data_IF_262556727604
#
_entry.id   IF_262556727604
#
_cell.length_a   1.000
_cell.length_b   1.000
_cell.length_c   1.000
_cell.angle_alpha   90.00
_cell.angle_beta   90.00
_cell.angle_gamma   90.00
#
_symmetry.space_group_name_H-M   'P 1'
#
loop_
_entity.id
_entity.type
_entity.pdbx_description
1 polymer ?
#
# COMPACT_ATOMS: atom_id res chain seq x y z
N UNK A 1 19.92 31.56 -16.99
CA UNK A 1 19.75 29.86 -16.63
C UNK A 1 18.60 29.84 -15.28
N UNK A 2 17.47 28.78 -15.56
CA UNK A 2 16.50 28.21 -14.74
C UNK A 2 16.85 26.73 -14.01
N UNK A 3 16.51 27.27 -13.10
CA UNK A 3 16.36 25.38 -12.49
C UNK A 3 15.63 25.36 -11.41
N UNK A 4 14.56 23.83 -11.39
CA UNK A 4 14.10 23.41 -10.54
C UNK A 4 14.20 22.06 -10.04
N UNK A 5 14.38 21.88 -8.86
CA UNK A 5 14.23 20.81 -8.12
C UNK A 5 13.40 20.81 -6.31
N UNK A 6 12.85 19.77 -6.15
CA UNK A 6 12.30 19.79 -5.03
C UNK A 6 13.80 19.67 -3.74
N UNK A 7 13.01 19.90 -2.76
CA UNK A 7 14.33 20.95 -1.35
C UNK A 7 14.94 19.24 -0.68
N UNK A 8 14.30 18.46 -1.39
CA UNK A 8 15.22 16.99 -0.57
C UNK A 8 16.72 16.98 -0.90
N UNK A 9 17.03 17.38 -2.15
CA UNK A 9 18.70 17.70 -2.58
C UNK A 9 19.51 18.39 -1.69
N UNK A 10 18.66 19.35 -0.81
CA UNK A 10 19.63 20.68 -0.11
C UNK A 10 19.68 20.08 1.35
N UNK A 11 20.54 19.70 1.55
CA UNK A 11 21.03 18.98 3.15
C UNK A 11 20.56 20.57 4.31
N UNK A 12 20.32 21.14 4.16
CA UNK A 12 19.57 22.30 4.94
C UNK A 12 18.28 22.74 4.83
N UNK A 13 17.58 22.29 3.93
CA UNK A 13 16.08 22.18 3.96
C UNK A 13 15.31 21.24 5.02
N UNK A 14 14.22 21.58 5.47
CA UNK A 14 13.31 20.66 5.69
C UNK A 14 13.00 19.98 4.17
N UNK A 15 13.63 18.55 4.95
CA UNK A 15 13.22 17.62 3.79
C UNK A 15 12.14 17.08 3.07
N UNK A 16 10.95 17.28 2.27
CA UNK A 16 10.41 16.71 2.01
C UNK A 16 10.50 15.90 0.62
N UNK A 17 10.65 14.80 0.91
CA UNK A 17 11.54 13.10 -0.02
C UNK A 17 10.22 12.85 -1.20
N UNK A 18 10.81 12.33 -2.23
CA UNK A 18 9.44 11.33 -3.11
C UNK A 18 9.44 10.01 -1.58
N UNK A 19 8.13 9.76 -1.66
CA UNK A 19 6.94 9.51 -2.26
C UNK A 19 6.39 11.20 -1.58
N UNK A 20 5.93 11.57 -2.73
CA UNK A 20 4.71 12.48 -2.56
C UNK A 20 3.39 12.30 -2.50
N UNK A 21 2.53 13.08 -1.25
CA UNK A 21 1.06 12.45 -1.03
C UNK A 21 -0.06 13.31 -1.05
N UNK A 22 -0.93 13.11 -1.94
CA UNK A 22 -1.71 14.03 -2.01
C UNK A 22 -2.71 14.41 -0.42
N UNK A 23 -2.67 15.83 -0.21
CA UNK A 23 -2.91 16.34 1.60
C UNK A 23 -1.20 17.11 1.60
N UNK A 24 -0.54 16.77 1.41
CA UNK A 24 0.91 17.30 1.94
C UNK A 24 1.83 17.92 1.08
N UNK A 25 2.41 18.76 2.27
CA UNK A 25 2.92 19.99 1.08
C UNK A 25 3.93 19.68 0.38
N UNK A 26 4.28 19.83 -0.56
CA UNK A 26 5.96 19.59 -1.20
C UNK A 26 6.22 20.70 -1.35
N UNK A 27 7.70 21.42 -0.90
CA UNK A 27 8.49 22.19 -0.97
C UNK A 27 9.57 22.26 -2.24
N UNK A 28 8.88 23.09 -3.43
CA UNK A 28 9.71 23.35 -4.27
C UNK A 28 10.88 24.35 -4.20
N UNK A 29 11.84 24.00 -4.68
CA UNK A 29 13.20 25.39 -4.64
C UNK A 29 13.91 25.22 -5.96
N UNK A 30 14.35 26.60 -6.37
CA UNK A 30 15.56 26.73 -7.36
C UNK A 30 16.23 28.12 -7.77
N UNK A 31 17.08 28.27 -8.39
CA UNK A 31 17.71 29.14 -8.88
C UNK A 31 17.30 30.02 -10.31
N UNK A 32 17.48 30.90 -10.48
CA UNK A 32 17.00 31.48 -11.73
C UNK A 32 17.99 32.36 -12.19
N UNK A 33 18.84 33.03 -12.97
CA UNK A 33 19.58 34.14 -13.40
C UNK A 33 19.26 34.29 -15.08
N UNK A 34 18.96 36.02 -15.02
CA UNK A 34 19.19 36.19 -16.24
C UNK A 34 19.92 37.51 -16.22
N UNK A 35 21.01 37.37 -16.70
CA UNK A 35 22.50 38.38 -16.66
C UNK A 35 22.23 39.76 -17.39
N UNK A 36 21.61 40.07 -17.82
CA UNK A 36 21.28 41.18 -18.48
C UNK A 36 19.82 41.83 -18.22
N UNK A 37 18.86 41.55 -17.62
CA UNK A 37 17.65 41.73 -16.83
C UNK A 37 17.51 41.46 -15.87
N UNK A 38 16.60 42.26 -14.59
CA UNK A 38 16.28 42.55 -13.81
C UNK A 38 14.91 41.45 -12.94
N UNK A 39 15.13 40.66 -12.57
CA UNK A 39 14.19 39.08 -12.34
C UNK A 39 12.72 40.20 -10.82
N UNK A 40 11.61 40.64 -11.30
CA UNK A 40 10.36 40.73 -10.88
C UNK A 40 10.01 40.47 -9.72
N UNK A 41 9.20 38.95 -10.86
CA UNK A 41 8.70 38.01 -10.02
C UNK A 41 9.05 36.59 -10.39
N UNK A 42 8.40 35.94 -10.17
CA UNK A 42 8.63 34.04 -10.09
C UNK A 42 6.87 33.36 -10.71
N UNK A 43 7.03 33.16 -11.76
CA UNK A 43 5.32 32.09 -12.24
C UNK A 43 5.48 30.98 -12.15
N UNK A 44 4.86 30.45 -11.26
CA UNK A 44 4.11 29.29 -11.55
C UNK A 44 2.87 28.90 -11.68
N UNK A 45 2.57 27.20 -12.60
CA UNK A 45 1.97 27.00 -13.40
C UNK A 45 2.02 25.16 -13.18
N UNK A 46 0.89 24.82 -12.71
CA UNK A 46 0.51 23.17 -12.77
C UNK A 46 -0.31 22.42 -13.65
N UNK A 47 -0.68 23.70 -14.99
CA UNK A 47 -1.93 22.98 -15.85
C UNK A 47 -1.11 23.15 -17.10
N UNK A 48 0.38 22.91 -17.05
CA UNK A 48 1.01 22.61 -18.33
C UNK A 48 0.98 23.97 -18.87
N UNK A 49 1.11 25.09 -18.11
CA UNK A 49 1.48 26.36 -18.45
C UNK A 49 -0.02 27.48 -19.32
N UNK A 50 -0.68 26.57 -18.92
CA UNK A 50 -2.44 27.32 -19.36
C UNK A 50 -2.65 28.75 -18.64
N UNK A 51 -2.34 28.26 -17.14
CA UNK A 51 -2.48 29.25 -16.31
C UNK A 51 -1.23 29.56 -15.60
N UNK A 52 -0.96 30.58 -14.64
CA UNK A 52 0.34 31.06 -14.28
C UNK A 52 -0.12 32.17 -13.14
N UNK A 53 0.49 31.53 -11.77
CA UNK A 53 0.34 32.49 -10.63
C UNK A 53 1.81 33.38 -10.65
N UNK A 54 1.83 34.41 -10.73
CA UNK A 54 2.99 35.41 -9.95
C UNK A 54 3.35 35.81 -8.70
N UNK A 55 4.42 35.58 -7.87
CA UNK A 55 5.07 35.69 -7.29
C UNK A 55 6.25 36.81 -7.21
N UNK A 56 5.69 38.20 -6.62
CA UNK A 56 6.75 38.91 -6.42
C UNK A 56 7.69 38.28 -6.00
N UNK A 57 9.34 39.18 -6.48
CA UNK A 57 10.83 39.21 -5.68
C UNK A 57 10.98 40.40 -5.40
N UNK A 58 12.33 40.69 -4.20
CA UNK A 58 12.77 41.78 -3.80
C UNK A 58 13.61 41.80 -5.67
N UNK A 59 13.96 43.10 -5.70
CA UNK A 59 14.36 43.79 -6.65
C UNK A 59 15.59 43.31 -6.29
N UNK A 60 16.38 42.16 -7.45
CA UNK A 60 17.71 42.16 -7.25
C UNK A 60 18.82 42.34 -8.43
N UNK A 61 19.60 42.76 -7.77
CA UNK A 61 21.13 43.13 -8.83
C UNK A 61 21.22 42.24 -9.97
N UNK A 62 21.07 42.73 -10.95
CA UNK A 62 21.30 42.71 -11.94
C UNK A 62 22.69 41.49 -12.34
N UNK A 63 23.42 41.35 -11.49
CA UNK A 63 24.67 40.19 -11.40
C UNK A 63 24.23 38.90 -10.49
N UNK A 64 23.31 39.02 -10.19
CA UNK A 64 22.73 38.03 -8.98
C UNK A 64 21.34 37.52 -9.04
N UNK A 65 21.28 36.28 -9.49
CA UNK A 65 20.33 35.54 -9.43
C UNK A 65 19.67 35.67 -8.49
N UNK A 66 18.00 34.91 -8.76
CA UNK A 66 17.00 35.10 -7.36
C UNK A 66 16.64 33.32 -6.89
N UNK A 67 17.25 33.07 -5.72
CA UNK A 67 17.08 31.82 -5.11
C UNK A 67 15.09 31.90 -4.70
N UNK A 68 14.20 30.82 -5.17
CA UNK A 68 13.04 31.10 -5.21
C UNK A 68 12.25 29.64 -4.42
N UNK A 69 11.57 29.53 -3.86
CA UNK A 69 10.56 28.48 -3.21
C UNK A 69 9.27 28.80 -3.14
N UNK A 70 8.79 27.53 -3.75
CA UNK A 70 7.53 27.24 -4.11
C UNK A 70 6.75 26.16 -3.00
N UNK A 71 5.90 26.59 -2.63
CA UNK A 71 4.71 25.41 -1.70
C UNK A 71 3.98 24.66 -2.19
N UNK A 72 3.61 23.37 -2.54
CA UNK A 72 2.16 22.94 -3.29
C UNK A 72 1.77 22.24 -2.71
N UNK A 73 0.25 22.21 -2.22
CA UNK A 73 -0.36 20.88 -1.45
C UNK A 73 -0.81 20.35 -2.34
N UNK A 74 -0.96 18.92 -3.21
CA UNK A 74 -1.55 18.25 -4.47
C UNK A 74 -3.02 18.21 -3.59
N UNK A 75 -4.56 18.42 -4.10
CA UNK A 75 -5.43 17.91 -3.68
C UNK A 75 -5.66 16.92 -3.76
N UNK A 76 -5.29 15.84 -4.81
CA UNK A 76 -5.84 14.69 -5.07
C UNK A 76 -4.65 14.00 -5.72
N UNK A 77 -4.73 12.21 -5.49
CA UNK A 77 -3.50 11.85 -6.10
C UNK A 77 -3.38 11.46 -7.97
N UNK A 78 -2.16 11.84 -8.42
CA UNK A 78 -2.00 12.07 -9.85
C UNK A 78 -1.06 12.52 -10.15
N UNK A 79 -0.26 12.63 -11.49
CA UNK A 79 0.56 13.10 -11.92
C UNK A 79 0.51 14.99 -12.05
N UNK A 80 1.05 15.39 -11.94
CA UNK A 80 1.79 16.85 -11.60
C UNK A 80 3.17 17.58 -12.49
N UNK A 81 2.69 18.85 -13.29
CA UNK A 81 3.86 19.18 -13.93
C UNK A 81 4.30 20.71 -13.28
N UNK A 82 4.56 21.15 -12.64
CA UNK A 82 5.35 22.36 -11.95
C UNK A 82 6.05 22.63 -13.14
N UNK A 83 5.75 23.97 -13.51
CA UNK A 83 6.29 24.63 -14.41
C UNK A 83 6.67 26.38 -13.85
N UNK A 84 7.94 26.87 -14.44
CA UNK A 84 8.48 27.51 -13.43
C UNK A 84 9.11 28.59 -14.54
N UNK A 85 8.57 29.97 -14.30
CA UNK A 85 9.42 31.28 -15.59
C UNK A 85 9.62 32.70 -14.63
N UNK A 86 10.77 33.30 -14.79
CA UNK A 86 10.86 34.09 -14.08
C UNK A 86 9.95 35.44 -15.26
N UNK A 87 9.94 36.64 -14.32
CA UNK A 87 9.02 37.55 -15.22
C UNK A 87 10.46 38.50 -15.14
N UNK A 88 10.92 39.73 -15.80
CA UNK A 88 11.79 40.51 -15.88
C UNK A 88 11.28 41.89 -15.81
N UNK A 89 12.25 43.21 -15.61
CA UNK A 89 11.73 44.10 -15.13
C UNK A 89 10.68 45.02 -16.03
N UNK A 90 10.65 44.52 -17.10
CA UNK A 90 9.87 45.18 -18.09
C UNK A 90 8.38 44.33 -18.46
N UNK A 91 8.23 43.79 -17.43
CA UNK A 91 6.96 42.49 -17.48
C UNK A 91 6.56 41.74 -18.02
N UNK A 92 7.37 41.34 -18.76
CA UNK A 92 7.82 40.19 -19.79
C UNK A 92 7.98 39.06 -18.98
N UNK A 93 7.17 37.87 -19.08
CA UNK A 93 7.48 36.69 -19.10
C UNK A 93 8.66 35.92 -20.02
N UNK A 94 9.98 35.55 -19.24
CA UNK A 94 10.97 34.64 -19.81
C UNK A 94 10.36 33.51 -20.56
N UNK A 95 11.08 33.35 -21.90
CA UNK A 95 10.80 32.02 -22.52
C UNK A 95 11.40 30.54 -21.99
N UNK A 96 12.38 31.05 -20.86
CA UNK A 96 12.62 30.16 -20.13
C UNK A 96 11.79 29.91 -19.10
N UNK A 97 11.29 28.24 -19.64
CA UNK A 97 10.48 27.80 -18.90
C UNK A 97 11.50 26.31 -18.38
N UNK A 98 11.50 26.20 -16.95
CA UNK A 98 11.80 25.10 -16.30
C UNK A 98 10.20 24.12 -15.59
N UNK A 99 10.89 23.09 -15.63
CA UNK A 99 9.63 22.13 -15.50
C UNK A 99 10.00 20.59 -14.64
N UNK A 100 9.28 20.51 -13.73
CA UNK A 100 9.59 19.41 -12.69
C UNK A 100 8.15 18.17 -12.55
N UNK A 101 8.72 16.61 -13.17
CA UNK A 101 7.34 16.19 -12.82
C UNK A 101 7.22 15.44 -11.81
N UNK A 102 6.09 15.77 -10.85
CA UNK A 102 6.22 14.60 -9.87
C UNK A 102 4.94 13.99 -9.78
N UNK A 103 4.37 12.64 -8.89
CA UNK A 103 3.44 12.20 -9.06
C UNK A 103 3.17 12.30 -7.87
N UNK A 104 1.80 13.03 -7.20
CA UNK A 104 1.02 12.58 -5.92
C UNK A 104 0.55 11.34 -5.36
N UNK A 105 0.81 10.74 -4.30
CA UNK A 105 0.42 9.27 -4.27
C UNK A 105 -1.06 9.77 -2.87
N UNK A 106 -2.08 8.56 -3.17
CA UNK A 106 -3.07 8.44 -2.09
C UNK A 106 -2.73 8.56 -0.43
N UNK A 107 -2.89 9.34 0.29
CA UNK A 107 -2.65 9.59 1.60
C UNK A 107 -3.15 8.46 2.29
N UNK A 108 -4.09 7.85 1.80
CA UNK A 108 -4.70 6.54 2.13
C UNK A 108 -5.33 6.02 1.00
N UNK A 109 -6.07 4.76 1.51
CA UNK A 109 -6.38 4.10 0.12
C UNK A 109 -5.98 3.14 -0.45
N UNK A 110 -5.78 2.26 -1.60
CA UNK A 110 -4.73 1.49 -2.21
C UNK A 110 -4.33 1.85 -3.59
N UNK A 111 -2.73 1.38 -3.95
CA UNK A 111 -2.47 1.74 -5.11
C UNK A 111 -2.34 0.81 -6.19
N UNK A 112 -2.53 0.73 -7.36
CA UNK A 112 -2.24 -0.02 -8.21
C UNK A 112 -3.75 -1.21 -8.51
N UNK A 113 -2.93 -1.70 -9.24
CA UNK A 113 -3.95 -3.28 -9.48
C UNK A 113 -4.12 -4.28 -8.47
N UNK A 114 -2.64 -4.22 -8.20
CA UNK A 114 -2.80 -4.86 -7.17
C UNK A 114 -2.97 -4.58 -5.26
N UNK A 115 -3.85 -3.58 -5.34
CA UNK A 115 -4.37 -3.08 -4.33
C UNK A 115 -3.43 -2.53 -3.40
N UNK A 116 -2.12 -2.50 -3.75
CA UNK A 116 -1.44 -1.69 -2.49
C UNK A 116 -1.46 -1.21 -1.40
N UNK A 117 -1.38 -1.42 -0.13
CA UNK A 117 -1.89 -0.53 1.34
C UNK A 117 -0.88 -0.84 2.19
N UNK A 118 -1.17 0.03 3.04
CA UNK A 118 -0.39 0.12 4.32
C UNK A 118 -0.96 -1.24 5.27
N UNK A 119 -0.92 -1.39 6.24
CA UNK A 119 -1.07 -2.30 7.19
C UNK A 119 -1.13 -1.34 8.39
N UNK A 120 -2.42 -1.05 9.31
CA UNK A 120 -2.45 -0.26 10.36
C UNK A 120 -2.04 1.28 10.10
N UNK A 121 -2.32 1.80 9.56
CA UNK A 121 -1.26 3.05 8.94
C UNK A 121 -2.00 4.09 7.45
N UNK A 122 -0.95 5.05 7.44
CA UNK A 122 -0.71 5.74 6.29
C UNK A 122 0.37 5.43 5.27
N UNK A 123 0.17 5.44 4.18
CA UNK A 123 1.43 5.04 3.17
C UNK A 123 2.43 6.32 3.43
N UNK A 124 2.44 7.44 3.87
CA UNK A 124 3.54 8.17 4.72
C UNK A 124 4.32 7.67 5.37
N UNK A 125 3.78 7.01 6.60
CA UNK A 125 4.67 6.28 7.45
C UNK A 125 4.51 4.89 7.82
N UNK A 126 3.81 3.97 6.45
CA UNK A 126 3.70 2.61 6.75
C UNK A 126 5.30 1.92 7.00
N UNK A 127 5.75 1.53 7.32
CA UNK A 127 7.49 -0.16 6.96
C UNK A 127 5.98 -1.57 6.26
N UNK A 128 5.10 -1.49 6.87
CA UNK A 128 4.67 -3.00 6.20
C UNK A 128 3.14 -2.75 4.94
N UNK A 129 3.03 -3.39 4.36
CA UNK A 129 2.01 -3.50 3.64
C UNK A 129 1.84 -4.48 3.17
N UNK A 130 0.33 -4.56 2.71
CA UNK A 130 -0.54 -5.49 1.78
C UNK A 130 -0.95 -5.20 0.41
N UNK A 131 -1.23 -6.61 -0.20
CA UNK A 131 -1.73 -6.56 -1.28
C UNK A 131 -2.26 -7.64 -1.68
N UNK A 132 -3.17 -7.58 -3.44
CA UNK A 132 -2.99 -9.19 -4.10
C UNK A 132 -1.91 -9.64 -4.21
N UNK A 133 -1.91 -10.33 -5.27
CA UNK A 133 -0.86 -10.71 -5.96
C UNK A 133 -0.63 -10.22 -7.25
N UNK A 134 1.04 -10.16 -6.89
CA UNK A 134 1.66 -9.30 -7.97
C UNK A 134 1.93 -9.78 -9.37
N UNK A 135 1.32 -10.63 -9.97
CA UNK A 135 1.48 -11.11 -11.43
C UNK A 135 1.14 -10.60 -12.63
N UNK A 136 0.49 -9.36 -12.27
CA UNK A 136 0.11 -8.28 -13.16
C UNK A 136 0.65 -6.55 -12.78
N UNK A 137 1.95 -6.77 -12.10
CA UNK A 137 2.61 -5.49 -11.77
C UNK A 137 3.00 -4.81 -12.88
N UNK A 138 2.92 -3.64 -13.06
CA UNK A 138 3.68 -2.91 -14.34
C UNK A 138 5.05 -2.24 -13.58
N UNK A 139 5.54 -2.17 -14.48
CA UNK A 139 7.10 -1.64 -14.13
C UNK A 139 6.90 -0.09 -13.28
N UNK A 140 6.01 0.37 -13.34
CA UNK A 140 5.93 1.57 -12.58
C UNK A 140 5.59 1.46 -11.20
N UNK A 141 5.01 0.40 -11.07
CA UNK A 141 4.04 -0.15 -9.33
C UNK A 141 5.51 -1.30 -9.07
N UNK A 142 6.09 -1.67 -9.62
CA UNK A 142 7.61 -1.78 -9.27
C UNK A 142 8.01 -1.10 -8.74
N UNK A 143 8.98 0.10 -9.41
CA UNK A 143 9.59 1.21 -9.13
C UNK A 143 9.36 1.74 -8.31
N UNK A 144 7.80 1.90 -8.07
CA UNK A 144 7.34 2.65 -6.92
C UNK A 144 7.62 1.54 -5.37
N UNK A 145 7.10 -0.17 -5.40
CA UNK A 145 7.68 -0.41 -4.50
C UNK A 145 9.30 -0.99 -3.94
N UNK A 146 9.54 -0.59 -4.88
CA UNK A 146 11.10 -0.53 -4.27
C UNK A 146 11.89 0.69 -4.39
N UNK A 147 11.76 1.39 -5.09
CA UNK A 147 11.82 3.11 -4.58
C UNK A 147 11.47 4.12 -3.78
N UNK A 148 9.77 4.37 -4.09
CA UNK A 148 9.08 5.42 -3.18
C UNK A 148 9.04 4.65 -1.59
N UNK A 149 8.13 3.43 -1.85
CA UNK A 149 8.17 2.48 -0.35
C UNK A 149 9.41 2.46 0.12
N UNK A 150 10.53 1.76 -0.53
CA UNK A 150 11.32 1.32 -0.17
C UNK A 150 11.85 0.07 0.47
N UNK A 151 10.53 -1.09 0.31
CA UNK A 151 9.95 -2.63 0.20
C UNK A 151 11.58 -3.12 -0.30
N UNK A 152 12.00 -3.95 1.34
CA UNK A 152 12.87 -4.97 0.82
C UNK A 152 12.42 -6.45 0.30
N UNK A 153 11.70 -6.67 1.20
CA UNK A 153 10.84 -7.99 1.07
C UNK A 153 10.04 -8.06 1.08
N UNK A 154 9.21 -9.24 -0.08
CA UNK A 154 7.46 -9.64 -0.18
C UNK A 154 7.72 -10.74 0.52
N UNK A 155 6.91 -10.91 1.07
CA UNK A 155 5.93 -12.47 1.91
C UNK A 155 4.94 -13.00 1.06
N UNK A 156 5.26 -14.03 0.55
CA UNK A 156 4.45 -14.64 -0.23
C UNK A 156 3.31 -15.72 0.25
N UNK A 157 2.53 -15.86 0.40
CA UNK A 157 1.56 -16.94 0.89
C UNK A 157 1.09 -17.48 -0.08
N UNK A 158 1.46 -17.88 -1.04
CA UNK A 158 0.79 -18.38 -2.24
C UNK A 158 1.34 -19.85 -1.82
N UNK A 159 0.06 -20.89 -2.67
CA UNK A 159 0.87 -22.13 -2.93
C UNK A 159 1.77 -22.33 -4.23
N UNK A 160 2.90 -23.47 -4.44
CA UNK A 160 3.63 -23.70 -5.38
C UNK A 160 2.55 -23.74 -6.81
N UNK A 161 0.99 -23.90 -6.86
CA UNK A 161 0.29 -24.26 -7.72
C UNK A 161 -0.60 -23.10 -8.48
N UNK A 162 -0.84 -21.83 -7.02
CA UNK A 162 -0.82 -20.73 -7.22
C UNK A 162 -0.33 -19.56 -8.21
N UNK A 163 1.24 -20.04 -7.69
CA UNK A 163 2.71 -19.28 -8.33
C UNK A 163 3.02 -19.57 -9.51
N UNK A 164 2.42 -21.08 -9.74
CA UNK A 164 2.80 -21.35 -11.05
C UNK A 164 2.01 -21.09 -11.97
N UNK A 165 0.49 -20.68 -11.26
CA UNK A 165 -0.61 -20.45 -12.33
C UNK A 165 -0.55 -18.84 -12.48
N UNK A 166 -0.05 -18.17 -11.79
CA UNK A 166 0.33 -16.55 -11.87
C UNK A 166 1.81 -15.75 -11.27
N UNK A 167 2.80 -16.53 -12.09
CA UNK A 167 4.00 -16.02 -12.07
C UNK A 167 4.34 -14.12 -11.56
N UNK A 168 5.09 -14.15 -10.59
CA UNK A 168 5.49 -12.54 -10.49
C UNK A 168 6.51 -12.11 -11.09
N UNK A 169 6.76 -10.63 -11.74
CA UNK A 169 8.04 -10.58 -12.04
C UNK A 169 8.88 -9.93 -10.88
N UNK A 170 10.01 -10.32 -11.81
CA UNK A 170 11.28 -10.38 -10.44
C UNK A 170 11.63 -8.66 -10.63
N UNK A 171 11.52 -8.25 -9.27
CA UNK A 171 11.59 -6.71 -9.16
C UNK A 171 12.92 -6.79 -8.39
N UNK A 172 14.00 -5.66 -9.25
CA UNK A 172 15.42 -5.23 -8.58
C UNK A 172 15.63 -4.79 -7.61
N UNK A 173 16.20 -4.93 -6.43
CA UNK A 173 16.47 -5.01 -5.17
C UNK A 173 15.83 -5.23 -4.27
N UNK A 174 14.28 -6.65 -4.70
CA UNK A 174 13.47 -6.81 -3.69
C UNK A 174 14.00 -8.28 -3.37
N UNK A 175 13.75 -9.14 -2.00
CA UNK A 175 13.38 -10.53 -2.09
C UNK A 175 12.43 -10.83 -2.07
N UNK A 176 11.60 -12.23 -2.08
CA UNK A 176 10.64 -12.76 -2.34
C UNK A 176 11.01 -13.62 -1.53
N UNK A 177 10.26 -13.91 -0.02
CA UNK A 177 10.28 -14.99 0.69
C UNK A 177 8.78 -16.03 0.62
N UNK A 178 9.00 -16.93 -0.39
CA UNK A 178 7.76 -17.71 -0.60
C UNK A 178 7.39 -18.88 1.18
N UNK A 179 6.46 -18.23 1.46
CA UNK A 179 5.76 -19.02 2.44
C UNK A 179 5.05 -20.34 2.69
N UNK A 180 4.93 -21.12 1.92
CA UNK A 180 3.67 -22.02 1.40
C UNK A 180 3.14 -22.54 2.18
N UNK A 181 1.67 -22.55 1.96
CA UNK A 181 0.87 -23.01 3.53
C UNK A 181 1.22 -24.76 3.09
N UNK A 182 1.11 -25.61 4.24
CA UNK A 182 1.24 -26.71 4.42
C UNK A 182 0.13 -27.84 4.01
N UNK A 183 -0.99 -27.18 3.96
CA UNK A 183 -2.45 -27.35 3.83
C UNK A 183 -2.38 -27.16 1.89
N UNK A 184 -2.58 -28.23 0.64
CA UNK A 184 -3.16 -28.39 -0.21
C UNK A 184 -4.71 -27.53 -0.35
N UNK A 185 -4.80 -26.10 -0.38
CA UNK A 185 -5.22 -25.45 -0.38
C UNK A 185 -5.98 -25.10 -1.83
N UNK A 186 -7.14 -26.29 -2.29
CA UNK A 186 -7.99 -26.77 -3.65
C UNK A 186 -8.16 -25.49 -4.03
N UNK A 187 -7.92 -25.04 -5.25
CA UNK A 187 -8.39 -24.12 -6.15
C UNK A 187 -9.67 -23.90 -5.77
N UNK A 188 -10.30 -23.08 -6.03
CA UNK A 188 -11.66 -22.26 -6.38
C UNK A 188 -11.88 -22.33 -7.76
N UNK A 189 -12.52 -23.72 -7.88
CA UNK A 189 -13.36 -23.64 -9.33
C UNK A 189 -14.23 -22.97 -8.90
N UNK A 190 -15.06 -21.97 -9.83
CA UNK A 190 -16.20 -20.93 -9.80
C UNK A 190 -17.35 -21.18 -10.43
N UNK A 191 -17.43 -22.75 -10.47
CA UNK A 191 -18.59 -23.29 -11.12
C UNK A 191 -19.38 -23.78 -10.33
N UNK A 192 -20.82 -22.88 -10.80
CA UNK A 192 -21.72 -22.83 -10.05
C UNK A 192 -22.26 -24.41 -9.37
N UNK A 193 -22.28 -25.51 -10.62
CA UNK A 193 -22.06 -26.62 -9.34
C UNK A 193 -21.32 -26.74 -8.24
N UNK A 194 -20.00 -25.82 -8.45
CA UNK A 194 -19.26 -26.37 -7.02
C UNK A 194 -20.33 -25.79 -5.29
N UNK A 195 -20.75 -24.20 -5.85
CA UNK A 195 -21.72 -23.71 -4.95
C UNK A 195 -22.85 -24.50 -3.92
N UNK A 196 -23.55 -24.95 -4.85
CA UNK A 196 -24.48 -26.25 -4.46
C UNK A 196 -23.71 -27.34 -4.06
N UNK A 197 -22.56 -28.43 -4.37
CA UNK A 197 -22.10 -29.26 -3.59
C UNK A 197 -21.03 -28.63 -2.77
N UNK A 198 -20.85 -27.33 -2.27
CA UNK A 198 -19.50 -27.22 -1.50
C UNK A 198 -21.31 -26.72 -0.08
N UNK A 199 -22.20 -26.12 -0.06
CA UNK A 199 -23.32 -26.60 0.81
C UNK A 199 -23.60 -27.90 1.48
N UNK A 200 -23.54 -28.43 0.63
CA UNK A 200 -24.02 -29.95 0.99
C UNK A 200 -22.81 -30.54 1.68
N UNK A 201 -21.60 -30.30 1.30
CA UNK A 201 -20.74 -31.02 1.69
C UNK A 201 -19.85 -30.52 3.29
N UNK A 202 -20.48 -29.00 3.03
CA UNK A 202 -19.44 -28.14 3.89
C UNK A 202 -20.54 -27.02 5.02
N UNK A 203 -21.72 -27.24 4.54
CA UNK A 203 -22.64 -26.77 5.71
C UNK A 203 -22.48 -24.91 5.10
N UNK A 204 -23.15 -24.25 6.24
CA UNK A 204 -23.28 -22.34 5.85
C UNK A 204 -21.91 -22.45 5.49
N UNK A 205 -21.90 -21.32 4.17
CA UNK A 205 -20.31 -20.61 4.05
C UNK A 205 -19.44 -19.95 4.90
N UNK A 206 -20.61 -19.29 5.76
CA UNK A 206 -19.85 -18.95 7.32
C UNK A 206 -19.33 -19.56 7.85
N UNK A 207 -19.99 -20.91 8.21
CA UNK A 207 -18.99 -22.19 9.20
C UNK A 207 -18.04 -22.75 8.32
N UNK A 208 -17.77 -22.77 7.26
CA UNK A 208 -16.86 -23.21 6.66
C UNK A 208 -15.65 -22.13 6.25
N UNK A 209 -16.00 -20.92 6.34
CA UNK A 209 -14.85 -20.03 6.15
C UNK A 209 -14.54 -19.84 7.68
N UNK A 210 -15.37 -19.73 8.84
CA UNK A 210 -14.63 -20.12 10.26
C UNK A 210 -14.13 -20.98 10.09
N UNK A 211 -14.55 -22.15 9.90
CA UNK A 211 -13.29 -23.47 10.24
C UNK A 211 -12.29 -23.59 9.56
N UNK A 212 -12.43 -22.79 8.15
CA UNK A 212 -10.81 -22.36 7.33
C UNK A 212 -9.85 -21.56 8.54
N UNK A 213 -10.53 -20.22 8.80
CA UNK A 213 -9.79 -19.60 9.83
C UNK A 213 -9.49 -19.97 11.00
N UNK A 214 -9.97 -21.09 11.85
CA UNK A 214 -9.84 -22.10 12.80
C UNK A 214 -8.30 -22.50 12.60
N UNK A 215 -8.46 -23.75 11.17
CA UNK A 215 -7.50 -24.01 10.72
C UNK A 215 -5.85 -23.29 10.69
N UNK A 216 -5.87 -22.16 10.40
CA UNK A 216 -4.80 -21.13 10.41
C UNK A 216 -3.81 -21.08 11.44
N UNK A 217 -4.38 -21.26 12.87
CA UNK A 217 -4.22 -21.58 14.10
C UNK A 217 -3.39 -22.50 14.03
N UNK A 218 -3.81 -24.04 13.34
CA UNK A 218 -3.29 -25.23 13.90
C UNK A 218 -2.14 -25.91 12.61
N UNK A 219 -2.67 -25.05 11.16
CA UNK A 219 -1.58 -25.77 10.13
C UNK A 219 -0.95 -24.57 10.14
N UNK A 220 -1.21 -23.72 10.39
CA UNK A 220 -0.18 -22.56 9.08
C UNK A 220 0.71 -21.88 10.33
N UNK A 221 1.94 -22.74 10.30
CA UNK A 221 3.60 -21.98 10.85
C UNK A 221 3.81 -21.05 10.23
N UNK A 222 3.38 -20.53 9.23
CA UNK A 222 4.29 -19.71 8.20
C UNK A 222 3.93 -18.30 8.90
N UNK A 223 2.73 -18.37 9.87
CA UNK A 223 2.30 -16.87 10.26
C UNK A 223 3.77 -16.51 11.31
N UNK A 224 3.82 -17.62 12.14
CA UNK A 224 5.19 -17.47 13.03
C UNK A 224 6.25 -17.19 12.15
N UNK A 225 6.71 -17.76 11.17
CA UNK A 225 7.68 -17.62 10.15
C UNK A 225 7.92 -16.22 10.02
N UNK A 226 6.88 -15.72 9.07
CA UNK A 226 6.83 -14.67 8.70
C UNK A 226 7.12 -13.49 9.16
N UNK A 227 6.74 -13.02 10.73
CA UNK A 227 6.22 -12.35 12.14
C UNK A 227 8.03 -12.61 12.13
N UNK A 228 8.75 -13.34 12.74
CA UNK A 228 10.16 -13.55 13.06
C UNK A 228 10.99 -12.92 11.82
N UNK A 229 10.80 -13.92 10.79
CA UNK A 229 11.61 -13.11 9.43
C UNK A 229 11.44 -11.43 9.54
N UNK A 230 10.19 -10.63 9.38
CA UNK A 230 10.35 -9.33 9.64
C UNK A 230 11.41 -8.90 10.74
N UNK A 231 10.77 -9.30 11.74
CA UNK A 231 11.46 -8.57 13.31
C UNK A 231 13.19 -9.07 13.30
N UNK A 232 13.58 -10.08 12.23
CA UNK A 232 14.81 -10.07 12.42
C UNK A 232 15.66 -9.21 11.40
N UNK A 233 14.83 -8.68 10.30
CA UNK A 233 14.76 -7.81 9.32
C UNK A 233 15.11 -6.49 9.55
N UNK A 234 14.27 -6.03 10.28
CA UNK A 234 13.77 -4.86 10.56
C UNK A 234 13.66 -3.65 9.84
N UNK A 235 13.43 -4.09 8.33
CA UNK A 235 12.89 -3.60 6.91
C UNK A 235 11.50 -3.50 6.90
N UNK A 236 11.12 -2.58 5.98
CA UNK A 236 10.29 -2.33 4.58
C UNK A 236 9.87 -3.85 3.95
N UNK A 237 8.45 -4.07 4.69
CA UNK A 237 7.84 -5.42 3.52
C UNK A 237 6.64 -5.15 2.79
N UNK A 238 6.59 -6.25 1.86
CA UNK A 238 4.76 -6.84 1.30
C UNK A 238 4.22 -7.76 1.32
N UNK A 239 3.08 -7.74 2.22
CA UNK A 239 2.35 -9.48 2.93
C UNK A 239 1.61 -9.37 1.11
N UNK A 240 1.67 -10.38 0.86
CA UNK A 240 0.11 -10.78 0.11
C UNK A 240 0.43 -12.76 -0.25
N UNK A 241 -0.90 -12.68 -0.84
CA UNK A 241 -1.63 -13.93 -1.38
C UNK A 241 -2.22 -14.13 -2.39
N UNK A 242 -3.41 -14.61 -3.03
CA UNK A 242 -3.77 -14.32 -4.48
C UNK A 242 -4.80 -13.40 -4.38
N UNK A 243 -5.80 -12.98 -3.16
CA UNK A 243 -6.65 -12.29 -2.72
C UNK A 243 -6.20 -11.14 -2.11
N UNK A 244 -5.09 -11.15 -1.32
CA UNK A 244 -4.84 -10.08 -0.13
C UNK A 244 -5.62 -10.44 0.82
N UNK A 245 -6.40 -11.26 1.18
CA UNK A 245 -7.90 -11.10 1.83
C UNK A 245 -7.77 -12.33 3.11
N UNK A 246 -7.61 -13.71 3.03
CA UNK A 246 -8.19 -14.45 4.40
C UNK A 246 -6.46 -14.56 5.01
N UNK A 247 -5.35 -15.44 4.35
CA UNK A 247 -4.15 -15.94 4.54
C UNK A 247 -3.08 -14.38 4.70
N UNK A 248 -3.26 -13.11 4.14
CA UNK A 248 -2.72 -11.97 4.21
C UNK A 248 -3.34 -10.98 5.49
N UNK A 249 -4.76 -11.20 5.00
CA UNK A 249 -5.73 -10.92 6.79
C UNK A 249 -5.32 -11.08 8.11
N UNK A 250 -4.83 -13.13 8.29
CA UNK A 250 -5.07 -13.24 9.29
C UNK A 250 -3.43 -12.92 9.86
N UNK A 251 -2.29 -12.65 8.93
CA UNK A 251 -1.09 -12.82 9.18
C UNK A 251 -1.35 -11.19 9.67
N UNK A 252 -1.23 -10.39 8.82
CA UNK A 252 -1.57 -8.97 9.30
C UNK A 252 -2.76 -8.50 10.52
N UNK A 253 -3.63 -8.97 10.91
CA UNK A 253 -4.65 -9.33 11.90
C UNK A 253 -3.60 -9.54 13.39
N UNK A 254 -2.40 -10.99 12.75
CA UNK A 254 -1.97 -11.20 13.86
C UNK A 254 -0.45 -10.24 14.33
N UNK A 255 -0.01 -9.91 13.60
CA UNK A 255 1.02 -9.03 13.26
C UNK A 255 0.41 -7.48 14.30
N UNK A 256 -0.66 -6.87 13.58
CA UNK A 256 -0.98 -5.56 14.72
C UNK A 256 -1.39 -6.22 16.08
N UNK A 257 -2.27 -6.96 16.38
CA UNK A 257 -2.49 -7.82 17.66
C UNK A 257 -1.05 -7.29 18.62
N UNK A 258 0.09 -8.24 17.58
CA UNK A 258 1.18 -8.48 18.63
C UNK A 258 1.83 -7.46 18.88
N UNK A 259 1.80 -6.62 17.89
CA UNK A 259 2.26 -4.93 18.39
C UNK A 259 1.47 -4.07 19.65
N UNK A 260 0.23 -4.27 19.62
CA UNK A 260 -0.41 -3.92 20.68
C UNK A 260 -1.61 -2.92 19.65
N UNK A 261 -1.88 -2.84 19.00
CA UNK A 261 -3.44 -2.86 18.36
C UNK A 261 -4.57 -3.10 19.40
N UNK A 262 -5.74 -2.40 19.02
CA UNK A 262 -6.90 -2.41 19.71
C UNK A 262 -8.07 -3.10 18.84
N UNK A 263 -8.61 -4.03 19.34
CA UNK A 263 -9.38 -4.95 18.35
C UNK A 263 -10.23 -4.41 17.28
N UNK A 264 -10.77 -2.91 17.95
CA UNK A 264 -11.05 -2.61 16.43
C UNK A 264 -10.24 -1.90 15.24
N UNK A 265 -9.55 -1.21 15.92
CA UNK A 265 -8.23 -1.14 14.73
C UNK A 265 -8.03 -2.58 13.91
N UNK A 266 -7.64 -3.18 14.34
CA UNK A 266 -7.54 -4.73 13.75
C UNK A 266 -8.87 -5.11 12.83
N UNK A 267 -10.03 -5.10 13.21
CA UNK A 267 -11.23 -5.68 12.67
C UNK A 267 -11.18 -4.53 11.43
N UNK A 268 -11.18 -2.89 12.03
CA UNK A 268 -11.20 -2.01 10.85
C UNK A 268 -9.83 -2.41 9.95
N UNK A 269 -8.54 -2.66 10.42
CA UNK A 269 -7.72 -3.04 8.71
C UNK A 269 -8.21 -4.15 8.14
N UNK A 270 -8.64 -5.16 8.63
CA UNK A 270 -9.36 -6.14 8.46
C UNK A 270 -10.64 -6.06 7.06
N UNK A 271 -11.30 -5.80 7.37
CA UNK A 271 -12.87 -5.54 6.91
C UNK A 271 -12.52 -4.44 5.32
N UNK A 272 -11.40 -3.29 6.08
CA UNK A 272 -10.95 -2.31 4.50
C UNK A 272 -10.74 -2.97 3.28
N UNK A 273 -10.14 -4.75 3.33
CA UNK A 273 -10.39 -5.49 2.02
C UNK A 273 -11.40 -4.58 1.09
N UNK A 274 -12.58 -5.31 1.84
CA UNK A 274 -14.20 -5.18 0.74
C UNK A 274 -14.37 -4.24 0.40
N UNK A 275 -14.33 -2.74 0.90
CA UNK A 275 -13.76 -1.47 0.10
C UNK A 275 -12.57 -1.83 -0.36
N UNK A 276 -11.84 -1.91 -0.43
CA UNK A 276 -10.46 -1.75 -1.43
C UNK A 276 -10.77 -2.70 -2.52
N UNK A 277 -11.64 -3.83 -2.73
CA UNK A 277 -12.05 -4.59 -3.44
C UNK A 277 -13.42 -5.03 -4.30
N UNK A 278 -14.08 -3.72 -3.49
CA UNK A 278 -15.46 -3.25 -4.25
C UNK A 278 -15.97 -3.21 -5.84
N UNK A 279 -15.05 -3.16 -6.45
CA UNK A 279 -15.45 -2.95 -7.85
C UNK A 279 -14.66 -4.84 -8.50
N UNK A 280 -13.77 -5.25 -7.64
CA UNK A 280 -13.77 -6.40 -7.89
C UNK A 280 -14.61 -7.70 -7.72
N UNK A 281 -15.06 -7.68 -6.62
CA UNK A 281 -16.05 -8.05 -6.19
C UNK A 281 -17.56 -8.24 -6.61
N UNK A 282 -17.78 -6.87 -7.48
CA UNK A 282 -18.98 -6.06 -8.34
C UNK A 282 -19.14 -7.25 -9.41
N UNK A 283 -17.50 -6.88 -10.02
CA UNK A 283 -17.45 -7.49 -11.59
C UNK A 283 -17.53 -9.03 -11.49
N UNK A 284 -16.79 -10.27 -10.17
CA UNK A 284 -16.39 -11.50 -9.79
C UNK A 284 -18.43 -12.02 -9.87
N UNK A 285 -19.23 -11.19 -8.92
CA UNK A 285 -20.55 -11.45 -8.75
C UNK A 285 -21.54 -11.41 -10.21
N UNK A 286 -20.72 -10.23 -10.56
CA UNK A 286 -21.82 -9.89 -12.01
C UNK A 286 -21.52 -11.33 -13.20
N UNK A 287 -20.28 -11.23 -13.18
CA UNK A 287 -19.98 -12.61 -14.36
C UNK A 287 -20.57 -13.79 -13.85
N UNK A 288 -20.83 -14.02 -12.34
CA UNK A 288 -21.46 -15.32 -12.14
C UNK A 288 -22.89 -15.58 -12.04
N UNK A 289 -23.48 -14.19 -11.76
CA UNK A 289 -25.07 -14.00 -11.70
C UNK A 289 -26.13 -14.43 -12.74
N UNK A 290 -25.31 -15.12 -13.87
CA UNK A 290 -26.70 -15.46 -15.12
C UNK A 290 -27.38 -16.84 -14.48
N UNK A 291 -28.07 -16.44 -13.97
CA UNK A 291 -29.25 -17.18 -13.03
C UNK A 291 -29.27 -17.63 -11.43
N UNK A 292 -28.31 -17.11 -10.67
CA UNK A 292 -28.28 -17.29 -9.54
C UNK A 292 -29.23 -16.62 -9.06
N UNK A 293 -29.82 -17.47 -7.68
CA UNK A 293 -30.76 -16.91 -6.60
C UNK A 293 -29.93 -16.44 -6.03
N UNK A 294 -30.79 -15.52 -5.06
CA UNK A 294 -30.64 -14.33 -4.17
C UNK A 294 -29.42 -15.10 -2.81
N UNK A 295 -30.00 -16.50 -2.60
CA UNK A 295 -29.43 -17.44 -1.38
C UNK A 295 -27.98 -17.72 -2.22
N UNK A 296 -28.28 -18.20 -3.52
CA UNK A 296 -26.56 -18.24 -4.25
C UNK A 296 -25.57 -17.27 -4.42
N UNK A 297 -26.33 -16.01 -4.32
CA UNK A 297 -25.86 -14.56 -4.46
C UNK A 297 -24.87 -14.45 -3.22
N UNK A 298 -25.80 -14.65 -2.19
CA UNK A 298 -25.25 -14.48 -0.77
C UNK A 298 -24.28 -15.50 -0.38
N UNK A 299 -24.54 -16.59 -0.65
CA UNK A 299 -23.02 -17.58 -0.70
C UNK A 299 -21.37 -17.03 -1.38
N UNK A 300 -21.86 -16.59 -2.45
CA UNK A 300 -20.72 -16.27 -3.47
C UNK A 300 -20.18 -14.96 -2.64
N UNK A 301 -20.64 -13.92 -1.81
CA UNK A 301 -20.61 -12.92 -1.35
C UNK A 301 -19.69 -13.46 0.06
N UNK A 302 -20.36 -14.84 0.68
CA UNK A 302 -19.85 -15.00 1.83
C UNK A 302 -17.83 -15.33 1.66
N UNK A 303 -17.66 -15.86 0.13
CA UNK A 303 -16.54 -16.25 -0.04
C UNK A 303 -15.33 -14.87 -0.68
N UNK A 304 -16.38 -13.89 -0.78
CA UNK A 304 -15.31 -12.95 -1.93
C UNK A 304 -15.43 -12.01 -0.56
N UNK A 305 -15.93 -11.55 0.38
CA UNK A 305 -16.04 -10.59 1.20
C UNK A 305 -15.42 -10.72 2.35
N UNK A 306 -14.46 -10.26 3.40
CA UNK A 306 -14.18 -10.54 4.89
C UNK A 306 -15.60 -10.35 5.07
N UNK A 307 -15.75 -11.01 6.60
CA UNK A 307 -16.50 -11.17 7.56
C UNK A 307 -16.23 -10.93 8.67
N UNK A 308 -16.47 -10.33 9.80
CA UNK A 308 -15.93 -10.17 11.30
C UNK A 308 -16.09 -11.40 12.19
N UNK A 309 -16.85 -12.13 11.55
CA UNK A 309 -17.29 -14.09 12.16
C UNK A 309 -15.73 -14.80 11.79
N UNK A 310 -15.38 -14.58 10.73
CA UNK A 310 -14.20 -15.19 10.14
C UNK A 310 -12.63 -14.77 11.00
N UNK A 311 -12.68 -13.70 11.40
CA UNK A 311 -11.04 -13.60 11.83
C UNK A 311 -11.95 -13.67 13.81
N UNK A 312 -12.81 -13.25 13.74
CA UNK A 312 -13.38 -14.03 15.65
C UNK A 312 -13.07 -15.02 15.93
N UNK A 313 -13.14 -16.15 15.09
CA UNK A 313 -13.12 -17.42 14.56
C UNK A 313 -11.58 -18.15 14.84
N UNK A 314 -10.88 -17.18 14.15
CA UNK A 314 -9.54 -17.64 14.43
C UNK A 314 -8.73 -16.80 15.55
N UNK A 315 -9.30 -15.69 16.44
CA UNK A 315 -8.72 -15.47 17.16
C UNK A 315 -9.72 -16.11 18.80
N UNK A 316 -10.91 -16.59 18.44
CA UNK A 316 -11.35 -17.57 19.38
C UNK A 316 -10.25 -19.23 19.70
N UNK A 317 -10.41 -19.63 18.60
CA UNK A 317 -9.61 -20.79 18.59
C UNK A 317 -8.07 -20.28 19.20
N UNK A 318 -7.05 -19.33 18.87
CA UNK A 318 -6.55 -19.11 19.99
C UNK A 318 -6.38 -18.93 21.50
N UNK A 319 -7.56 -18.06 21.50
CA UNK A 319 -7.72 -18.53 23.38
C UNK A 319 -8.02 -20.09 23.54
N UNK A 320 -8.84 -20.94 22.72
CA UNK A 320 -9.01 -22.27 22.83
C UNK A 320 -8.06 -22.96 23.05
N UNK A 321 -7.00 -22.60 22.25
CA UNK A 321 -5.90 -23.79 22.00
C UNK A 321 -4.90 -23.11 23.08
N UNK A 322 -4.48 -22.17 23.20
CA UNK A 322 -3.11 -21.34 24.11
C UNK A 322 -3.88 -20.85 25.33
N UNK A 323 -5.25 -20.45 25.28
CA UNK A 323 -5.27 -19.85 26.53
C UNK A 323 -5.57 -18.32 26.22
N UNK A 324 -4.56 -17.55 25.97
CA UNK A 324 -4.72 -16.57 25.93
C UNK A 324 -3.54 -16.25 24.29
N UNK A 325 -3.74 -14.89 24.04
CA UNK A 325 -3.17 -14.71 22.60
C UNK A 325 -1.11 -14.48 22.82
N UNK A 326 -0.95 -13.88 24.14
CA UNK A 326 0.06 -13.84 24.52
C UNK A 326 0.75 -15.26 25.15
N UNK A 327 0.35 -16.54 25.30
CA UNK A 327 0.53 -17.91 25.58
C UNK A 327 0.53 -17.96 23.42
N UNK A 328 0.16 -17.36 23.00
CA UNK A 328 0.06 -18.18 21.61
C UNK A 328 1.62 -17.80 20.84
N UNK A 329 1.77 -16.13 20.98
CA UNK A 329 2.82 -15.45 20.56
C UNK A 329 4.15 -16.29 21.12
N UNK A 330 4.39 -16.72 22.22
CA UNK A 330 5.26 -17.33 22.75
C UNK A 330 5.31 -18.62 22.26
N UNK A 331 4.06 -19.76 22.45
CA UNK A 331 4.15 -21.05 22.07
C UNK A 331 3.50 -21.31 20.53
N UNK A 332 3.21 -20.93 19.89
CA UNK A 332 2.47 -21.00 18.33
C UNK A 332 3.68 -20.04 17.79
N UNK A 333 3.77 -18.69 17.88
CA UNK A 333 4.43 -18.04 17.03
C UNK A 333 6.13 -18.20 17.13
N UNK A 334 6.88 -18.34 18.76
CA UNK A 334 7.65 -18.71 18.86
C UNK A 334 8.17 -16.80 18.97
N UNK A 335 7.51 -16.46 19.35
CA UNK A 335 7.84 -14.68 19.28
C UNK A 335 8.18 -14.15 20.73
N UNK A 336 10.13 -13.56 20.56
CA UNK A 336 10.61 -12.70 21.92
C UNK A 336 10.32 -11.80 21.78
N UNK A 337 10.49 -11.16 23.24
CA UNK A 337 9.74 -9.85 23.20
C UNK A 337 10.47 -8.83 22.82
N UNK A 338 11.87 -9.52 22.11
CA UNK A 338 12.75 -8.72 21.40
C UNK A 338 12.42 -8.75 19.87
N UNK A 339 12.19 -9.34 19.38
CA UNK A 339 10.94 -9.50 18.09
C UNK A 339 10.05 -8.73 18.50
N UNK A 340 9.31 -9.03 19.21
CA UNK A 340 7.90 -8.01 19.21
C UNK A 340 7.96 -6.37 19.26
N UNK A 341 9.51 -6.01 19.82
CA UNK A 341 9.67 -4.79 19.87
C UNK A 341 10.50 -4.46 18.10
N UNK A 342 10.84 -4.90 17.75
CA UNK A 342 11.49 -4.94 16.13
C UNK A 342 10.04 -4.76 15.31
N UNK A 343 8.34 -5.60 15.76
CA UNK A 343 7.81 -5.62 14.82
C UNK A 343 6.96 -4.34 15.26
N UNK A 344 6.73 -4.00 16.26
CA UNK A 344 6.45 -2.97 16.77
C UNK A 344 6.75 -1.52 16.17
N UNK A 345 8.06 -1.44 15.96
CA UNK A 345 9.17 -0.52 15.41
C UNK A 345 8.93 -0.48 13.78
N UNK A 346 7.84 -1.44 13.01
CA UNK A 346 7.83 -1.94 11.93
C UNK A 346 6.56 -1.15 11.50
N UNK A 347 5.33 -1.48 12.66
CA UNK A 347 4.21 -0.66 12.25
C UNK A 347 3.72 0.44 13.33
N UNK A 348 4.91 0.92 14.14
CA UNK A 348 4.52 2.22 14.63
C UNK A 348 4.83 3.43 13.19
#
# INVERSE_FOLDING_TARGET
MISVADTSDNPLAPRTRPPYYAGAPIEFAGYVDDFDRTICAMEFSLDDGASWTAYPTAAVDKSRGVNWRFVYTPEAPGRYLLKVRPVTEDGEPSTLVAGFAFEALPAGGTYGDARIRAVGGSFRDARIFRSRELANLTGEEAAFLSGALGIATIYDLRTAAEVAAHPEPYIVGMRTVALEPSTEHRRKDSDKRLIAGVIERYGEPEERMGANYRRYVREYPLVGQALRSMAAEGRPALIHCVNGKDRTGVLCATLLRATGADEDAIMEDYLRVNADHADLIAEEAAHLDGGMTDHERAILLSFLEARPAYLRAYFDEIDRLYGSFAAYMREGLHLTGEAVESLRALVA
#
